data_IF_690258064313
#
_entry.id   IF_690258064313
#
_cell.length_a   1.000
_cell.length_b   1.000
_cell.length_c   1.000
_cell.angle_alpha   90.00
_cell.angle_beta   90.00
_cell.angle_gamma   90.00
#
_symmetry.space_group_name_H-M   'P 1'
#
loop_
_entity.id
_entity.type
_entity.pdbx_description
1 polymer ?
#
# COMPACT_ATOMS: atom_id res chain seq x y z
N UNK A 1 -33.33 17.21 26.15
CA UNK A 1 -32.01 18.19 25.37
C UNK A 1 -30.71 16.79 26.19
N UNK A 2 -30.85 16.49 27.11
CA UNK A 2 -29.65 15.37 27.67
C UNK A 2 -30.31 14.06 26.76
N UNK A 3 -31.28 13.30 26.77
CA UNK A 3 -31.70 12.29 26.13
C UNK A 3 -31.29 12.53 24.15
N UNK A 4 -31.23 13.51 23.97
CA UNK A 4 -31.17 13.65 22.60
C UNK A 4 -30.15 14.08 21.98
N UNK A 5 -29.19 14.58 22.74
CA UNK A 5 -27.35 14.90 22.75
C UNK A 5 -26.88 13.28 23.34
N UNK A 6 -27.12 12.28 23.92
CA UNK A 6 -26.79 10.93 24.14
C UNK A 6 -26.98 10.04 22.83
N UNK A 7 -28.18 10.24 22.35
CA UNK A 7 -28.90 9.51 20.73
C UNK A 7 -27.63 10.03 20.03
N UNK A 8 -27.63 11.38 19.47
CA UNK A 8 -26.79 12.00 18.81
C UNK A 8 -25.60 11.30 18.54
N UNK A 9 -24.93 10.81 19.63
CA UNK A 9 -23.23 10.80 20.34
C UNK A 9 -23.14 9.30 19.95
N UNK A 10 -24.48 8.66 19.98
CA UNK A 10 -24.30 7.15 19.63
C UNK A 10 -24.61 6.97 18.03
N UNK A 11 -25.17 7.55 17.58
CA UNK A 11 -25.57 7.27 16.16
C UNK A 11 -24.01 7.91 15.30
N UNK A 12 -23.06 9.14 16.03
CA UNK A 12 -22.26 9.37 15.34
C UNK A 12 -20.94 8.47 15.44
N UNK A 13 -20.59 7.44 17.06
CA UNK A 13 -20.07 6.79 16.71
C UNK A 13 -20.15 5.59 15.86
N UNK A 14 -21.24 5.52 15.54
CA UNK A 14 -21.85 3.93 14.32
C UNK A 14 -21.23 3.99 12.91
N UNK A 15 -21.17 6.03 12.78
CA UNK A 15 -20.60 6.40 11.47
C UNK A 15 -19.19 6.07 11.17
N UNK A 16 -18.13 6.46 12.20
CA UNK A 16 -16.63 5.85 11.66
C UNK A 16 -16.86 4.59 11.74
N UNK A 17 -16.43 4.22 9.94
CA UNK A 17 -15.52 2.95 9.59
C UNK A 17 -14.45 2.85 10.15
N UNK A 18 -14.29 2.06 11.11
CA UNK A 18 -13.17 1.67 11.76
C UNK A 18 -11.87 1.30 10.33
N UNK A 19 -11.28 1.92 10.48
CA UNK A 19 -9.55 1.90 9.30
C UNK A 19 -9.16 0.31 9.64
N UNK A 20 -9.72 -0.53 8.93
CA UNK A 20 -9.35 -1.71 8.62
C UNK A 20 -8.04 -2.56 8.11
N UNK A 21 -6.80 -3.16 8.73
CA UNK A 21 -5.44 -3.36 8.50
C UNK A 21 -5.75 -4.23 8.07
N UNK A 22 -5.48 -4.78 6.90
CA UNK A 22 -4.94 -5.86 5.84
C UNK A 22 -3.74 -6.23 5.79
N UNK A 23 -3.60 -7.62 5.75
CA UNK A 23 -1.93 -8.41 5.74
C UNK A 23 -1.18 -9.14 4.58
N UNK A 24 0.12 -8.79 4.22
CA UNK A 24 0.41 -9.73 3.57
C UNK A 24 1.74 -10.45 4.75
N UNK A 25 1.98 -11.84 3.86
CA UNK A 25 3.20 -12.49 4.78
C UNK A 25 3.62 -13.43 3.27
N UNK A 26 4.82 -13.89 3.48
CA UNK A 26 5.19 -14.49 2.23
C UNK A 26 5.10 -16.28 2.78
N UNK A 27 4.40 -16.11 3.72
CA UNK A 27 3.61 -17.94 3.60
C UNK A 27 2.01 -17.31 3.54
N UNK A 28 1.60 -16.25 3.19
CA UNK A 28 0.19 -15.76 2.90
C UNK A 28 -0.17 -16.70 1.44
N UNK A 29 -1.22 -16.82 1.15
CA UNK A 29 -2.29 -17.20 0.15
C UNK A 29 -2.98 -15.88 -1.06
N UNK A 30 -3.23 -15.60 -2.30
CA UNK A 30 -3.79 -15.07 -2.53
C UNK A 30 -4.34 -15.50 -3.26
N UNK A 31 -6.10 -15.05 -2.73
CA UNK A 31 -7.01 -15.80 -3.35
C UNK A 31 -8.42 -15.21 -3.11
N UNK A 32 -9.87 -15.54 -3.15
CA UNK A 32 -11.02 -14.94 -2.84
C UNK A 32 -11.47 -15.72 -1.62
N UNK A 33 -10.83 -16.90 -1.40
CA UNK A 33 -11.46 -17.41 -0.27
C UNK A 33 -10.63 -16.93 1.18
N UNK A 34 -9.33 -16.13 0.27
CA UNK A 34 -9.07 -15.57 2.12
C UNK A 34 -9.06 -13.94 2.23
N UNK A 35 -9.10 -13.91 3.45
CA UNK A 35 -9.79 -12.13 3.91
C UNK A 35 -8.69 -11.23 4.15
N UNK A 36 -7.32 -11.61 3.99
CA UNK A 36 -6.09 -10.48 4.03
C UNK A 36 -6.05 -10.02 5.68
N UNK A 37 -6.98 -10.91 6.28
CA UNK A 37 -6.66 -10.48 7.86
C UNK A 37 -5.32 -11.68 8.34
N UNK A 38 -5.39 -10.53 9.91
CA UNK A 38 -3.80 -11.29 10.46
C UNK A 38 -3.74 -12.74 10.23
N UNK A 39 -4.28 -13.53 10.44
CA UNK A 39 -4.79 -15.05 10.69
C UNK A 39 -4.42 -15.70 9.51
N UNK A 40 -4.86 -14.89 8.07
CA UNK A 40 -5.05 -15.24 6.99
C UNK A 40 -4.89 -13.87 5.80
N UNK A 41 -3.40 -14.03 5.84
CA UNK A 41 -2.82 -12.89 5.03
C UNK A 41 -3.13 -13.58 3.55
N UNK A 42 -2.92 -12.38 2.88
CA UNK A 42 -2.43 -12.06 1.37
C UNK A 42 -0.73 -12.69 1.29
N UNK A 43 -0.74 -13.17 -0.05
CA UNK A 43 0.89 -13.14 -0.10
C UNK A 43 1.74 -11.72 -1.17
N UNK A 44 0.93 -11.24 -1.53
CA UNK A 44 1.43 -10.33 -2.78
C UNK A 44 0.76 -8.87 -2.28
N UNK A 45 1.69 -7.85 -2.60
CA UNK A 45 1.04 -6.16 -2.21
C UNK A 45 0.40 -6.13 -3.49
N UNK A 46 0.67 -6.27 -4.51
CA UNK A 46 0.09 -6.36 -5.37
C UNK A 46 -1.58 -6.54 -5.41
N UNK A 47 -1.44 -7.98 -5.54
CA UNK A 47 -2.68 -8.67 -5.00
C UNK A 47 -3.78 -7.65 -3.96
N UNK A 48 -2.99 -7.47 -2.28
CA UNK A 48 -3.65 -6.64 -1.72
C UNK A 48 -3.98 -5.36 -2.02
N UNK A 49 -3.58 -4.68 -2.94
CA UNK A 49 -3.45 -3.47 -3.52
C UNK A 49 -5.23 -3.23 -4.42
N UNK A 50 -5.06 -4.87 -4.92
CA UNK A 50 -6.41 -4.51 -6.07
C UNK A 50 -7.70 -5.16 -4.68
N UNK A 51 -7.92 -5.42 -3.24
CA UNK A 51 -8.72 -5.72 -2.41
C UNK A 51 -8.88 -4.66 -1.99
N UNK A 52 -8.24 -4.22 -1.00
CA UNK A 52 -7.61 -2.71 -0.27
C UNK A 52 -8.27 -1.63 -0.93
N UNK A 53 -9.62 -1.06 -1.09
CA UNK A 53 -10.15 -0.08 -1.84
C UNK A 53 -10.81 0.78 -0.83
N UNK A 54 -10.83 0.81 0.70
CA UNK A 54 -11.46 1.53 1.28
C UNK A 54 -10.88 2.67 1.87
N UNK A 55 -11.10 3.82 1.72
CA UNK A 55 -10.53 5.05 1.85
C UNK A 55 -10.16 4.93 3.65
N UNK A 56 -8.76 5.19 4.32
CA UNK A 56 -8.45 4.91 5.14
C UNK A 56 -7.99 3.76 5.56
N UNK A 57 -7.97 2.50 5.28
CA UNK A 57 -7.65 1.34 5.23
C UNK A 57 -5.93 1.20 5.13
N UNK A 58 -5.15 0.32 5.74
CA UNK A 58 -4.07 -0.17 5.73
C UNK A 58 -3.44 -1.54 5.24
N UNK A 59 -2.52 -1.60 4.05
CA UNK A 59 -2.08 -3.21 3.83
C UNK A 59 -0.84 -2.60 4.70
N UNK A 60 -0.61 -3.75 5.79
CA UNK A 60 0.80 -4.02 6.94
C UNK A 60 1.69 -5.13 6.24
N UNK A 61 2.68 -5.13 6.16
CA UNK A 61 3.41 -6.05 5.82
C UNK A 61 4.37 -6.96 6.69
N UNK A 62 4.15 -8.03 6.45
CA UNK A 62 4.71 -8.88 7.76
C UNK A 62 6.39 -9.00 7.37
N UNK A 63 7.69 -9.81 8.02
CA UNK A 63 8.80 -9.22 8.05
C UNK A 63 8.89 -10.25 6.94
N UNK A 64 9.81 -10.24 5.78
CA UNK A 64 10.24 -11.38 4.94
C UNK A 64 10.41 -10.64 3.52
N UNK A 65 10.29 -11.52 2.60
CA UNK A 65 10.89 -10.76 1.31
C UNK A 65 9.75 -11.27 0.06
N UNK A 66 8.80 -10.66 -0.08
CA UNK A 66 8.23 -10.27 -1.45
C UNK A 66 8.47 -10.44 -3.01
N UNK A 67 7.88 -11.41 -3.41
CA UNK A 67 8.28 -10.79 -5.02
C UNK A 67 7.01 -10.44 -5.88
N UNK A 68 7.32 -9.35 -6.87
CA UNK A 68 6.86 -8.55 -7.11
C UNK A 68 6.73 -8.66 -9.19
N UNK A 69 5.92 -9.45 -9.57
CA UNK A 69 6.31 -9.73 -10.83
C UNK A 69 5.49 -8.56 -11.71
N UNK A 70 4.62 -7.89 -10.85
CA UNK A 70 3.81 -6.86 -11.82
C UNK A 70 3.78 -5.31 -10.67
N UNK A 71 3.31 -4.71 -11.35
CA UNK A 71 2.67 -3.34 -11.04
C UNK A 71 1.79 -3.53 -9.66
N UNK A 72 2.50 -2.72 -8.73
CA UNK A 72 0.98 -2.22 -7.86
C UNK A 72 0.33 -1.00 -7.86
N UNK A 73 -1.09 -1.16 -8.00
CA UNK A 73 -1.82 -0.13 -8.30
C UNK A 73 -2.21 0.19 -6.66
N UNK A 74 -1.76 1.31 -6.08
CA UNK A 74 -2.64 1.83 -4.64
C UNK A 74 -3.51 2.60 -5.00
N UNK A 75 -5.05 2.62 -3.93
CA UNK A 75 -6.21 2.84 -4.14
C UNK A 75 -5.66 4.01 -3.04
N UNK A 76 -6.72 5.92 -3.62
CA UNK A 76 -6.47 6.69 -2.60
C UNK A 76 -6.70 6.42 -1.44
N UNK A 77 -5.90 7.53 -0.22
CA UNK A 77 -5.99 7.16 1.31
C UNK A 77 -5.68 6.02 1.61
N UNK A 78 -5.44 4.75 0.65
CA UNK A 78 -4.95 3.65 1.34
C UNK A 78 -3.55 3.56 2.00
N UNK A 79 -2.81 3.14 2.67
CA UNK A 79 -1.49 3.60 2.97
C UNK A 79 -1.09 1.85 3.48
N UNK A 80 0.63 1.75 3.32
CA UNK A 80 1.23 0.83 3.19
C UNK A 80 2.51 1.04 4.61
N UNK A 81 2.47 -0.23 5.20
CA UNK A 81 3.42 0.13 6.45
C UNK A 81 3.80 -1.29 6.44
N UNK A 82 5.11 -1.54 6.69
CA UNK A 82 6.34 -2.67 7.02
C UNK A 82 6.20 -2.53 8.63
N UNK A 83 6.52 -4.14 9.45
CA UNK A 83 7.09 -4.10 10.63
C UNK A 83 8.33 -3.54 10.57
N UNK A 84 9.11 -3.35 9.36
CA UNK A 84 10.88 -3.13 9.52
C UNK A 84 10.69 -2.78 8.25
N UNK A 85 12.11 -1.32 8.46
CA UNK A 85 12.53 -0.99 6.98
C UNK A 85 13.64 -1.89 6.63
N UNK A 86 13.78 -2.96 7.36
CA UNK A 86 15.09 -3.71 6.62
C UNK A 86 14.51 -5.08 6.44
N UNK A 87 13.58 -5.65 7.18
CA UNK A 87 12.88 -7.38 7.53
C UNK A 87 11.74 -6.84 6.26
N UNK A 88 11.07 -6.16 5.83
CA UNK A 88 10.17 -5.95 5.34
C UNK A 88 10.51 -5.20 4.11
N UNK A 89 10.81 -6.63 2.75
CA UNK A 89 11.48 -6.40 1.52
C UNK A 89 10.24 -6.89 0.43
N UNK A 90 10.02 -5.66 -0.61
CA UNK A 90 8.90 -5.84 -1.60
C UNK A 90 9.72 -5.34 -3.17
N UNK A 91 10.56 -7.21 -3.30
CA UNK A 91 11.64 -7.21 -4.26
C UNK A 91 10.44 -7.12 -5.62
N UNK A 92 10.64 -6.11 -6.39
CA UNK A 92 9.96 -5.72 -8.10
C UNK A 92 11.09 -6.33 -9.01
N UNK A 93 10.41 -7.45 -9.72
CA UNK A 93 11.07 -7.37 -11.26
C UNK A 93 10.33 -6.54 -12.17
N UNK A 94 9.27 -5.92 -12.22
CA UNK A 94 8.51 -5.03 -13.36
C UNK A 94 9.09 -4.24 -14.19
N UNK A 95 9.58 -4.10 -14.64
CA UNK A 95 9.59 -3.39 -16.50
C UNK A 95 8.67 -2.05 -16.59
N UNK A 96 9.00 -1.23 -16.23
CA UNK A 96 7.92 0.19 -16.66
C UNK A 96 8.46 0.06 -17.75
N UNK A 97 6.96 0.36 -18.90
CA UNK A 97 7.03 0.43 -20.13
C UNK A 97 6.69 1.75 -20.45
N UNK A 98 6.10 2.99 -19.46
CA UNK A 98 6.15 4.83 -19.90
C UNK A 98 7.00 5.95 -18.93
N UNK A 99 7.22 6.70 -19.30
CA UNK A 99 7.59 7.95 -17.99
C UNK A 99 6.60 7.30 -16.69
N UNK A 100 5.40 8.02 -17.00
CA UNK A 100 4.11 7.80 -15.60
C UNK A 100 3.78 6.44 -15.15
N UNK A 101 5.17 5.23 -15.27
CA UNK A 101 4.81 4.33 -14.86
C UNK A 101 6.00 4.14 -13.47
N UNK A 102 5.61 3.17 -12.56
CA UNK A 102 6.60 2.39 -11.54
C UNK A 102 6.43 0.74 -11.21
N UNK A 103 6.53 0.37 -10.74
CA UNK A 103 6.83 -0.72 -9.53
C UNK A 103 5.37 -0.21 -8.88
N UNK A 104 5.70 0.32 -8.38
CA UNK A 104 4.33 1.48 -7.07
C UNK A 104 3.64 2.76 -7.75
N UNK A 105 2.38 2.75 -8.07
CA UNK A 105 1.78 3.52 -8.98
C UNK A 105 0.76 4.37 -8.00
N UNK A 106 0.78 5.48 -7.38
CA UNK A 106 -0.06 6.49 -6.65
C UNK A 106 -0.64 7.46 -7.78
N UNK A 107 -1.73 7.10 -8.23
CA UNK A 107 -2.42 7.57 -9.43
C UNK A 107 -3.36 8.23 -9.37
N UNK A 108 -4.27 8.83 -9.71
CA UNK A 108 -5.41 9.55 -9.91
C UNK A 108 -6.04 9.92 -10.96
N UNK A 109 -7.00 10.15 -11.64
CA UNK A 109 -7.39 10.58 -13.44
C UNK A 109 -7.03 12.07 -13.22
N UNK A 110 -7.49 12.70 -11.97
CA UNK A 110 -7.55 14.00 -12.07
C UNK A 110 -6.79 14.70 -10.79
N UNK A 111 -6.46 15.26 -10.31
CA UNK A 111 -5.70 16.04 -9.55
C UNK A 111 -6.52 15.65 -7.92
N UNK A 112 -6.40 14.81 -6.84
CA UNK A 112 -6.97 14.65 -6.03
C UNK A 112 -6.04 14.15 -4.47
N UNK A 113 -6.40 14.30 -3.26
CA UNK A 113 -5.71 14.46 -2.29
C UNK A 113 -5.60 12.52 -2.28
N UNK A 114 -4.20 11.95 -1.97
CA UNK A 114 -3.90 11.15 -1.79
C UNK A 114 -4.17 11.14 -0.53
N UNK A 115 -3.38 11.67 0.32
CA UNK A 115 -3.71 11.16 2.09
C UNK A 115 -3.21 9.65 2.10
N UNK A 116 -2.05 9.70 2.03
CA UNK A 116 -1.43 7.89 1.62
C UNK A 116 -0.10 7.89 2.23
N UNK A 117 0.18 6.72 2.74
CA UNK A 117 1.98 6.94 3.17
C UNK A 117 2.16 5.46 2.78
N UNK A 118 3.42 5.70 3.00
CA UNK A 118 4.61 4.22 2.48
C UNK A 118 5.23 4.22 3.67
N UNK A 119 5.49 3.81 4.43
CA UNK A 119 6.52 3.38 5.42
C UNK A 119 7.40 2.24 5.85
N UNK A 120 8.82 2.19 6.55
CA UNK A 120 9.18 1.06 7.45
C UNK A 120 9.25 -0.06 6.61
N UNK A 121 9.58 -0.07 5.25
CA UNK A 121 10.04 -0.85 4.70
C UNK A 121 11.31 -0.70 3.47
N UNK A 122 11.86 -1.92 2.92
CA UNK A 122 12.75 -1.55 1.52
C UNK A 122 11.69 -2.36 0.24
N UNK A 123 12.15 -1.02 -0.39
CA UNK A 123 11.33 -1.46 -2.02
C UNK A 123 12.45 -1.39 -2.80
N UNK A 124 13.11 -2.52 -3.45
CA UNK A 124 14.09 -3.11 -4.31
C UNK A 124 13.56 -3.53 -5.96
N UNK A 125 14.45 -3.18 -6.79
CA UNK A 125 14.18 -3.62 -7.82
C UNK A 125 14.99 -4.37 -8.34
N UNK A 126 15.12 -5.35 -7.82
CA UNK A 126 15.84 -7.27 -7.95
C UNK A 126 16.72 -6.67 -8.54
N UNK A 127 18.11 -5.98 -8.25
CA UNK A 127 19.77 -5.40 -8.97
C UNK A 127 19.25 -5.00 -10.43
N UNK A 128 18.75 -4.06 -10.57
CA UNK A 128 18.63 -3.15 -11.88
C UNK A 128 17.83 -3.90 -12.80
N UNK A 129 17.16 -5.26 -12.73
CA UNK A 129 15.95 -5.58 -13.04
C UNK A 129 14.76 -4.58 -13.38
N UNK A 130 14.33 -4.17 -12.53
CA UNK A 130 13.22 -3.04 -11.98
C UNK A 130 13.62 -1.71 -12.59
N UNK A 131 12.68 -1.14 -13.33
CA UNK A 131 13.04 0.35 -14.20
C UNK A 131 13.01 1.58 -13.33
N UNK A 132 11.25 1.63 -12.19
CA UNK A 132 11.20 2.62 -11.78
C UNK A 132 10.41 2.30 -10.71
N UNK A 133 10.92 2.87 -9.54
CA UNK A 133 10.28 2.45 -8.02
C UNK A 133 8.95 2.80 -7.75
N UNK A 134 8.87 4.09 -7.37
CA UNK A 134 7.37 4.71 -7.31
C UNK A 134 7.10 5.83 -7.75
N UNK A 135 6.23 5.81 -8.43
CA UNK A 135 5.20 7.18 -9.17
C UNK A 135 3.93 7.47 -8.66
N UNK A 136 3.92 9.21 -8.56
CA UNK A 136 2.81 9.39 -7.75
C UNK A 136 2.35 10.28 -9.04
N UNK A 137 1.44 10.37 -9.49
CA UNK A 137 0.46 11.28 -10.63
C UNK A 137 -0.67 11.79 -10.13
N UNK A 138 -0.86 13.15 -10.08
CA UNK A 138 -2.06 13.55 -9.37
C UNK A 138 -2.54 13.02 -8.22
N UNK A 139 -1.93 13.12 -7.50
CA UNK A 139 -1.99 13.11 -5.84
C UNK A 139 -1.08 13.68 -5.50
N UNK A 140 -1.50 14.23 -4.12
CA UNK A 140 -0.85 15.13 -2.77
C UNK A 140 -0.94 14.77 -1.88
N UNK A 141 -0.69 14.97 -0.68
CA UNK A 141 -0.43 14.60 0.67
C UNK A 141 -0.12 13.09 0.77
N UNK A 142 1.21 12.95 0.04
CA UNK A 142 1.60 11.58 0.31
C UNK A 142 2.80 11.58 1.24
N UNK A 143 3.20 10.27 2.00
CA UNK A 143 4.17 10.95 2.99
C UNK A 143 5.24 9.10 2.72
N UNK A 144 6.14 9.31 2.41
CA UNK A 144 7.26 8.01 2.45
C UNK A 144 8.42 8.62 3.43
N UNK A 145 8.28 7.62 4.36
CA UNK A 145 9.05 7.91 5.86
C UNK A 145 9.19 6.13 6.12
N UNK A 146 11.02 6.43 6.31
CA UNK A 146 11.61 5.19 6.91
C UNK A 146 11.84 4.13 5.91
N UNK A 147 11.70 4.60 4.72
CA UNK A 147 11.84 3.55 3.55
C UNK A 147 13.22 3.61 3.01
N UNK A 148 13.69 2.20 2.49
CA UNK A 148 14.95 2.38 0.96
C UNK A 148 14.82 2.29 0.32
N UNK A 149 15.15 2.64 -0.82
CA UNK A 149 14.32 2.70 -2.52
C UNK A 149 15.48 1.91 -3.05
N UNK A 150 16.03 1.28 -3.39
CA UNK A 150 17.12 1.07 -4.40
C UNK A 150 17.02 -0.33 -5.70
N UNK A 151 18.39 -0.18 -6.24
CA UNK A 151 18.80 -1.10 -7.23
C UNK A 151 17.03 -1.39 -8.32
N UNK A 152 17.30 0.15 -8.85
CA UNK A 152 16.26 0.48 -9.81
C UNK A 152 16.81 0.74 -11.11
N UNK A 153 16.68 0.62 -12.54
CA UNK A 153 17.88 0.78 -12.92
C UNK A 153 17.68 2.04 -13.79
N UNK A 154 16.60 3.18 -13.80
CA UNK A 154 16.08 4.11 -14.20
C UNK A 154 15.81 5.45 -13.14
N UNK A 155 14.91 5.35 -12.08
CA UNK A 155 14.36 5.85 -11.20
C UNK A 155 13.93 5.71 -9.61
N UNK A 156 14.22 6.01 -8.86
CA UNK A 156 13.71 5.25 -6.97
C UNK A 156 12.21 5.70 -6.81
N UNK A 157 12.33 7.45 -7.51
CA UNK A 157 10.93 7.63 -6.83
C UNK A 157 10.99 8.80 -7.85
N UNK A 158 9.83 8.76 -8.85
CA UNK A 158 9.14 9.60 -10.00
C UNK A 158 8.32 10.40 -9.40
#
# INVERSE_FOLDING_TARGET
MKKLLTILFLFCSLLLSAQTVYYIDPAGVDGPSHTGSSSDPWLHLGYAATRVTTAGDKIFVKLGTYTETGRTVLYPKVSIQGASQTGCIINFTYVATSVNDACIRLYSASLEAGDQSITNLTITGSNLVATRGIWIGYRHNVDITNCTIRDFAALGVH
#
